data_IF_279425511794
#
_entry.id   IF_279425511794
#
_cell.length_a   1.000
_cell.length_b   1.000
_cell.length_c   1.000
_cell.angle_alpha   90.00
_cell.angle_beta   90.00
_cell.angle_gamma   90.00
#
_symmetry.space_group_name_H-M   'P 1'
#
loop_
_entity.id
_entity.type
_entity.pdbx_description
1 polymer ?
#
# COMPACT_ATOMS: atom_id res chain seq x y z
N UNK A 1 34.01 -10.75 1.96
CA UNK A 1 34.31 -9.77 1.13
C UNK A 1 33.44 -10.25 0.05
N UNK A 2 32.33 -9.50 0.51
CA UNK A 2 31.02 -9.70 0.03
C UNK A 2 30.12 -7.39 -0.55
N UNK A 3 31.48 -6.72 0.20
CA UNK A 3 31.25 -5.14 0.27
C UNK A 3 31.08 -4.54 -1.21
N UNK A 4 32.22 -5.06 -1.51
CA UNK A 4 31.73 -4.37 -2.99
C UNK A 4 31.54 -4.25 -4.17
N UNK A 5 30.60 -5.03 -4.46
CA UNK A 5 29.40 -4.79 -5.16
C UNK A 5 28.20 -4.26 -4.92
N UNK A 6 28.14 -3.56 -3.34
CA UNK A 6 26.79 -2.89 -3.23
C UNK A 6 26.81 -1.34 -3.81
N UNK A 7 27.82 -1.08 -3.52
CA UNK A 7 27.67 0.72 -4.40
C UNK A 7 27.34 0.40 -6.43
N UNK A 8 27.99 -0.30 -6.78
CA UNK A 8 27.03 -0.69 -8.33
C UNK A 8 26.23 -0.92 -8.03
N UNK A 9 25.91 -2.09 -7.57
CA UNK A 9 24.19 -2.43 -7.97
C UNK A 9 23.20 -1.52 -7.32
N UNK A 10 23.75 -0.24 -6.64
CA UNK A 10 22.90 0.36 -5.79
C UNK A 10 22.41 1.48 -6.59
N UNK A 11 23.44 1.43 -7.12
CA UNK A 11 23.76 2.88 -8.60
C UNK A 11 23.20 2.45 -9.52
N UNK A 12 22.74 0.99 -10.12
CA UNK A 12 22.41 0.38 -11.06
C UNK A 12 20.81 0.46 -10.65
N UNK A 13 20.16 -0.20 -9.67
CA UNK A 13 19.43 0.07 -9.26
C UNK A 13 18.54 1.40 -9.18
N UNK A 14 19.41 2.62 -8.61
CA UNK A 14 18.87 4.13 -8.54
C UNK A 14 18.08 4.22 -10.27
N UNK A 15 19.41 4.13 -11.12
CA UNK A 15 19.35 4.28 -12.52
C UNK A 15 18.16 3.71 -13.16
N UNK A 16 18.16 2.15 -12.77
CA UNK A 16 16.55 1.93 -13.56
C UNK A 16 15.85 2.34 -12.77
N UNK A 17 15.46 2.22 -11.49
CA UNK A 17 14.24 2.68 -10.64
C UNK A 17 13.79 4.35 -11.26
N UNK A 18 14.68 5.47 -12.09
CA UNK A 18 14.70 6.70 -12.64
C UNK A 18 14.88 6.49 -13.75
N UNK A 19 14.56 5.43 -14.35
CA UNK A 19 14.29 5.44 -15.55
C UNK A 19 12.84 4.42 -15.98
N UNK A 20 12.18 3.85 -14.97
CA UNK A 20 11.04 3.64 -14.87
C UNK A 20 9.83 4.78 -15.00
N UNK A 21 8.84 3.93 -16.06
CA UNK A 21 7.84 5.42 -16.72
C UNK A 21 7.10 5.68 -15.42
N UNK A 22 6.88 6.84 -15.75
CA UNK A 22 5.92 8.32 -14.57
C UNK A 22 4.86 7.47 -14.78
N UNK A 23 3.58 6.88 -14.11
CA UNK A 23 2.34 6.82 -14.25
C UNK A 23 1.88 7.95 -13.92
N UNK A 24 1.23 8.91 -14.99
CA UNK A 24 0.50 9.84 -14.57
C UNK A 24 -0.63 9.40 -13.72
N UNK A 25 -1.28 10.01 -12.92
CA UNK A 25 -2.39 9.57 -11.85
C UNK A 25 -3.52 9.43 -13.35
N UNK A 26 -4.09 8.57 -13.24
CA UNK A 26 -5.43 8.01 -13.98
C UNK A 26 -5.90 8.40 -13.10
N UNK A 27 -6.50 9.93 -13.06
CA UNK A 27 -7.78 10.45 -12.66
C UNK A 27 -8.74 9.92 -13.64
N UNK A 28 -10.13 9.12 -13.28
CA UNK A 28 -10.67 8.33 -14.04
C UNK A 28 -12.35 9.42 -13.88
N UNK A 29 -12.48 9.86 -15.26
CA UNK A 29 -13.09 10.85 -15.14
C UNK A 29 -14.70 10.53 -14.90
N UNK A 30 -14.39 9.17 -14.72
CA UNK A 30 -15.80 8.47 -13.93
C UNK A 30 -15.28 7.58 -12.71
N UNK A 31 -16.78 7.56 -12.25
CA UNK A 31 -16.44 6.89 -10.60
C UNK A 31 -16.34 5.91 -10.63
N UNK A 32 -15.45 5.49 -9.59
CA UNK A 32 -14.72 3.79 -9.83
C UNK A 32 -15.47 3.15 -8.98
N UNK A 33 -15.51 1.70 -9.54
CA UNK A 33 -16.47 0.86 -8.66
C UNK A 33 -16.59 0.86 -6.77
N UNK A 34 -17.71 -0.01 -6.47
CA UNK A 34 -17.07 -0.26 -4.92
C UNK A 34 -16.47 -0.96 -4.64
N UNK A 35 -15.78 -0.73 -4.03
CA UNK A 35 -14.49 -1.10 -2.90
C UNK A 35 -14.35 -1.75 -1.67
N UNK A 36 -14.20 -3.13 -1.34
CA UNK A 36 -14.40 -3.52 -0.13
C UNK A 36 -12.76 -3.73 0.12
N UNK A 37 -12.23 -3.62 1.18
CA UNK A 37 -11.27 -3.59 1.65
C UNK A 37 -11.44 -4.81 3.11
N UNK A 38 -10.65 -6.19 3.27
CA UNK A 38 -11.66 -6.86 4.01
C UNK A 38 -9.54 -7.17 4.68
N UNK A 39 -9.41 -7.17 6.13
CA UNK A 39 -8.72 -6.81 6.69
C UNK A 39 -8.73 -8.04 8.23
N UNK A 40 -8.64 -9.14 7.63
CA UNK A 40 -8.09 -10.39 8.22
C UNK A 40 -7.24 -9.52 9.66
N UNK A 41 -7.72 -9.98 11.09
CA UNK A 41 -6.94 -9.32 12.49
C UNK A 41 -7.20 -10.48 13.74
N UNK A 42 -5.81 -10.91 13.79
CA UNK A 42 -5.36 -11.81 14.95
C UNK A 42 -4.79 -11.42 15.93
N UNK A 43 -4.95 -10.86 16.82
CA UNK A 43 -4.18 -10.66 17.84
C UNK A 43 -3.31 -9.28 17.60
N UNK A 44 -3.97 -8.21 16.55
CA UNK A 44 -3.44 -7.19 15.39
C UNK A 44 -4.25 -5.55 16.34
N UNK A 45 -4.60 -5.62 17.21
CA UNK A 45 -4.61 -4.65 18.15
C UNK A 45 -4.06 -3.41 18.13
N UNK A 46 -2.85 -3.64 18.05
CA UNK A 46 -1.60 -2.70 17.91
C UNK A 46 -1.73 -1.91 16.47
N UNK A 47 -1.51 -2.93 15.33
CA UNK A 47 -1.35 -2.47 14.13
C UNK A 47 -2.54 -2.35 13.52
N UNK A 48 -4.16 -2.21 14.11
CA UNK A 48 -5.56 -1.59 13.68
C UNK A 48 -5.28 -0.37 13.97
N UNK A 49 -4.37 0.05 15.23
CA UNK A 49 -4.36 1.17 15.22
C UNK A 49 -3.72 2.67 14.98
N UNK A 50 -2.61 1.57 13.61
CA UNK A 50 -1.94 2.51 12.83
C UNK A 50 -2.55 2.60 11.37
N UNK A 51 -3.28 1.37 11.33
CA UNK A 51 -3.53 0.85 9.80
C UNK A 51 -4.78 1.86 9.80
N UNK A 52 -5.23 1.77 10.45
CA UNK A 52 -7.29 2.38 9.69
C UNK A 52 -6.68 3.92 9.80
N UNK A 53 -6.38 4.52 10.76
CA UNK A 53 -6.15 6.22 10.24
C UNK A 53 -5.46 5.85 8.74
N UNK A 54 -4.54 4.77 9.11
CA UNK A 54 -3.66 5.52 7.13
C UNK A 54 -5.09 4.93 6.18
N UNK A 55 -5.83 4.17 6.56
CA UNK A 55 -6.86 3.78 5.15
C UNK A 55 -7.73 4.58 4.79
N UNK A 56 -8.37 5.39 6.06
CA UNK A 56 -9.09 6.26 6.34
C UNK A 56 -8.25 7.68 5.34
N UNK A 57 -7.25 8.04 5.16
CA UNK A 57 -6.86 9.19 4.46
C UNK A 57 -6.65 8.69 2.66
N UNK A 58 -7.01 7.51 2.83
CA UNK A 58 -6.80 6.98 1.09
C UNK A 58 -7.81 7.91 0.32
N UNK A 59 -7.45 8.49 -0.67
CA UNK A 59 -8.52 9.30 -1.49
C UNK A 59 -8.74 8.41 -2.79
N UNK A 60 -10.27 7.54 -2.68
CA UNK A 60 -10.95 6.46 -3.53
C UNK A 60 -11.90 7.77 -3.91
N UNK A 61 -11.93 7.69 -5.45
CA UNK A 61 -13.40 8.76 -6.27
C UNK A 61 -14.52 7.53 -6.25
N UNK A 62 -14.47 6.30 -5.85
CA UNK A 62 -15.87 5.55 -5.72
C UNK A 62 -16.08 5.36 -4.09
N UNK A 63 -17.17 4.58 -4.17
CA UNK A 63 -17.52 4.30 -2.70
C UNK A 63 -16.59 2.88 -2.42
N UNK A 64 -16.41 3.40 -1.14
CA UNK A 64 -15.37 2.07 -0.17
C UNK A 64 -15.96 2.05 1.39
N UNK A 65 -15.89 0.30 1.57
CA UNK A 65 -15.88 0.08 2.70
C UNK A 65 -14.85 -0.85 3.21
N UNK A 66 -14.63 -1.01 4.52
CA UNK A 66 -13.54 -1.10 5.33
C UNK A 66 -14.04 -2.35 6.13
N UNK A 67 -13.88 -3.88 6.04
CA UNK A 67 -14.43 -5.01 6.97
C UNK A 67 -13.42 -5.54 7.55
N UNK A 68 -13.35 -5.08 8.81
CA UNK A 68 -12.12 -5.82 9.68
C UNK A 68 -12.35 -7.50 10.26
N UNK A 69 -11.96 -8.58 9.80
CA UNK A 69 -12.45 -9.94 10.04
C UNK A 69 -11.42 -10.68 11.70
N UNK A 70 -12.42 -10.56 12.82
CA UNK A 70 -11.50 -10.63 14.01
C UNK A 70 -11.76 -12.83 14.24
N UNK A 71 -10.42 -13.40 14.07
CA UNK A 71 -10.57 -14.47 14.23
C UNK A 71 -10.59 -15.13 15.68
N UNK A 72 -11.38 -14.32 16.65
CA UNK A 72 -11.05 -15.04 18.12
C UNK A 72 -9.92 -14.29 18.75
N UNK A 73 -9.51 -13.21 18.85
CA UNK A 73 -8.74 -12.18 19.20
C UNK A 73 -8.88 -12.67 20.98
N UNK A 74 -7.83 -12.51 21.40
CA UNK A 74 -7.66 -12.59 22.94
C UNK A 74 -7.47 -11.11 23.83
#
# INVERSE_FOLDING_TARGET
MLTFAAPPLAFWSDQQYRALPRLDPLLPDTSLPFLSIIIPARNEAANLLRLLPALQRVRYPGPLEIIVVDDDSS
#
